data_IF_550109690767
#
_entry.id   IF_550109690767
#
_cell.length_a   1.000
_cell.length_b   1.000
_cell.length_c   1.000
_cell.angle_alpha   90.00
_cell.angle_beta   90.00
_cell.angle_gamma   90.00
#
_symmetry.space_group_name_H-M   'P 1'
#
loop_
_entity.id
_entity.type
_entity.pdbx_description
1 polymer ?
#
# COMPACT_ATOMS: atom_id res chain seq x y z
N UNK A 1 24.33 23.97 18.32
CA UNK A 1 24.01 22.97 19.41
C UNK A 1 22.79 22.75 19.16
N UNK A 2 22.19 23.36 17.95
CA UNK A 2 20.83 23.42 18.43
C UNK A 2 19.96 22.37 17.38
N UNK A 3 20.37 21.87 15.88
CA UNK A 3 19.74 21.35 15.00
C UNK A 3 19.47 19.83 15.43
N UNK A 4 20.65 19.24 16.02
CA UNK A 4 20.11 17.66 15.99
C UNK A 4 19.05 17.57 17.30
N UNK A 5 19.07 18.37 18.28
CA UNK A 5 18.07 18.73 19.58
C UNK A 5 16.85 18.56 18.64
N UNK A 6 16.35 19.18 17.80
CA UNK A 6 15.24 19.88 17.13
C UNK A 6 14.92 18.57 16.12
N UNK A 7 15.78 17.98 15.30
CA UNK A 7 15.40 16.69 14.68
C UNK A 7 15.00 15.75 15.61
N UNK A 8 15.62 15.42 16.93
CA UNK A 8 15.26 14.38 17.53
C UNK A 8 13.60 14.23 18.18
N UNK A 9 13.18 16.22 18.58
CA UNK A 9 12.04 16.33 19.10
C UNK A 9 11.26 16.29 18.01
N UNK A 10 11.63 16.08 16.35
CA UNK A 10 10.73 15.84 15.13
C UNK A 10 10.18 14.10 15.02
N UNK A 11 11.24 13.69 15.34
CA UNK A 11 11.33 12.18 15.35
C UNK A 11 10.63 11.28 16.47
N UNK A 12 10.52 12.32 17.39
CA UNK A 12 9.85 11.64 18.77
C UNK A 12 8.21 11.94 18.87
N UNK A 13 8.14 13.40 17.93
CA UNK A 13 6.71 13.14 17.81
C UNK A 13 6.14 12.95 16.50
N UNK A 14 6.90 12.47 15.72
CA UNK A 14 6.82 11.03 14.73
C UNK A 14 5.95 9.66 15.13
N UNK A 15 6.96 9.19 15.88
CA UNK A 15 6.92 8.13 17.31
C UNK A 15 5.80 8.36 17.55
N UNK A 16 5.45 9.20 18.63
CA UNK A 16 4.15 9.40 19.49
C UNK A 16 2.64 9.19 18.25
N UNK A 17 3.03 10.16 17.07
CA UNK A 17 2.06 10.41 16.44
C UNK A 17 1.81 9.02 15.65
N UNK A 18 2.27 7.83 15.29
CA UNK A 18 2.26 6.92 14.71
C UNK A 18 1.94 5.69 16.15
N UNK A 19 2.46 5.58 17.05
CA UNK A 19 1.95 4.62 18.41
C UNK A 19 0.44 4.89 18.42
N UNK A 20 -0.12 6.47 18.75
CA UNK A 20 -1.31 6.65 18.84
C UNK A 20 -2.49 7.19 17.81
N UNK A 21 -1.93 6.16 16.17
CA UNK A 21 -2.56 6.48 15.20
C UNK A 21 -3.41 8.07 14.83
N UNK A 22 -2.45 8.52 15.44
CA UNK A 22 -2.87 10.75 15.52
C UNK A 22 -3.66 10.36 14.39
N UNK A 23 -3.42 10.47 12.95
CA UNK A 23 -3.73 10.73 11.71
C UNK A 23 -5.26 9.47 11.41
N UNK A 24 -5.34 8.37 11.99
CA UNK A 24 -5.99 7.60 11.80
C UNK A 24 -6.98 8.05 12.45
N UNK A 25 -7.00 8.85 13.66
CA UNK A 25 -8.35 9.05 14.51
C UNK A 25 -8.39 10.27 14.43
N UNK A 26 -7.49 11.38 13.70
CA UNK A 26 -8.22 12.84 13.16
C UNK A 26 -9.22 12.69 12.65
N UNK A 27 -8.33 11.57 11.05
CA UNK A 27 -9.09 11.61 10.07
C UNK A 27 -9.45 10.43 9.52
N UNK A 28 -10.74 10.13 10.49
CA UNK A 28 -11.65 8.93 10.03
C UNK A 28 -12.38 8.94 8.88
N UNK A 29 -12.24 8.39 7.84
CA UNK A 29 -12.86 8.01 6.95
C UNK A 29 -13.55 7.58 7.54
N UNK A 30 -14.87 7.60 6.45
CA UNK A 30 -16.82 6.97 6.81
C UNK A 30 -16.29 5.61 6.04
N UNK A 31 -17.25 4.79 6.39
CA UNK A 31 -16.71 3.12 6.19
C UNK A 31 -17.69 3.06 4.64
N UNK A 32 -18.59 4.29 4.45
CA UNK A 32 -19.17 4.08 3.22
C UNK A 32 -18.22 4.48 1.76
N UNK A 33 -16.98 5.21 2.50
CA UNK A 33 -16.05 5.80 1.15
C UNK A 33 -15.52 4.69 0.67
N UNK A 34 -15.23 3.33 1.41
CA UNK A 34 -14.33 2.49 1.17
C UNK A 34 -15.69 1.54 0.36
N UNK A 35 -16.94 1.85 0.15
CA UNK A 35 -17.68 1.11 -0.25
C UNK A 35 -18.58 1.93 -1.24
N UNK A 36 -18.57 2.01 -2.85
CA UNK A 36 -19.00 3.12 -3.22
C UNK A 36 -20.16 2.50 -3.97
N UNK A 37 -21.38 3.53 -4.23
CA UNK A 37 -22.51 3.55 -4.39
C UNK A 37 -22.71 2.02 -5.61
N UNK A 38 -21.97 2.83 -6.99
CA UNK A 38 -21.77 2.12 -7.91
C UNK A 38 -21.13 0.85 -8.20
N UNK A 39 -20.26 0.65 -7.27
CA UNK A 39 -19.50 -0.77 -7.01
C UNK A 39 -19.10 -1.33 -5.37
N UNK A 40 -20.28 -1.38 -4.85
CA UNK A 40 -19.73 -1.89 -3.20
C UNK A 40 -18.11 -2.30 -3.17
N UNK A 41 -18.02 -3.55 -3.60
CA UNK A 41 -17.57 -4.45 -3.36
C UNK A 41 -15.65 -4.09 -3.91
N UNK A 42 -16.28 -3.00 -4.51
CA UNK A 42 -14.27 -2.65 -5.50
C UNK A 42 -13.33 -2.80 -4.78
N UNK A 43 -13.07 -2.18 -3.55
CA UNK A 43 -11.74 -1.78 -2.68
C UNK A 43 -11.44 -3.74 -2.22
N UNK A 44 -12.67 -4.70 -1.89
CA UNK A 44 -12.46 -5.76 -1.49
C UNK A 44 -12.26 -6.24 -2.16
N UNK A 45 -12.62 -6.81 -3.37
CA UNK A 45 -12.12 -7.42 -4.62
C UNK A 45 -10.18 -6.78 -5.09
N UNK A 46 -10.24 -5.53 -5.27
CA UNK A 46 -8.92 -4.78 -5.12
C UNK A 46 -7.74 -5.82 -4.07
N UNK A 47 -7.78 -5.46 -2.75
CA UNK A 47 -7.05 -6.49 -1.70
C UNK A 47 -7.27 -7.64 -2.12
N UNK A 48 -8.19 -8.53 -2.52
CA UNK A 48 -7.56 -9.96 -2.94
C UNK A 48 -6.69 -9.95 -3.80
N UNK A 49 -7.09 -9.05 -5.03
CA UNK A 49 -6.04 -9.28 -5.93
C UNK A 49 -4.73 -8.94 -5.63
N UNK A 50 -4.83 -7.72 -4.63
CA UNK A 50 -2.98 -7.34 -4.29
C UNK A 50 -2.42 -8.67 -3.40
N UNK A 51 -3.20 -9.15 -2.82
CA UNK A 51 -3.09 -10.41 -2.07
C UNK A 51 -2.78 -11.31 -2.85
N UNK A 52 -2.99 -11.83 -3.78
CA UNK A 52 -3.01 -13.26 -5.10
C UNK A 52 -1.71 -12.62 -5.94
N UNK A 53 -0.99 -11.26 -6.15
CA UNK A 53 -0.60 -10.31 -6.69
C UNK A 53 1.02 -10.73 -6.87
N UNK A 54 1.46 -11.36 -5.56
CA UNK A 54 3.01 -11.65 -5.83
C UNK A 54 3.13 -12.95 -6.59
N UNK A 55 2.15 -14.00 -6.81
CA UNK A 55 2.07 -14.94 -7.74
C UNK A 55 1.99 -14.44 -9.23
N UNK A 56 1.65 -13.70 -9.53
CA UNK A 56 0.70 -13.33 -10.72
C UNK A 56 1.72 -12.31 -11.76
N UNK A 57 2.36 -11.93 -11.23
CA UNK A 57 3.01 -11.07 -11.49
C UNK A 57 4.55 -11.65 -12.04
N UNK A 58 5.12 -12.40 -10.86
CA UNK A 58 6.32 -13.12 -11.41
C UNK A 58 6.31 -14.42 -12.11
N UNK A 59 5.01 -15.23 -12.31
CA UNK A 59 4.32 -15.76 -13.10
C UNK A 59 4.43 -15.32 -14.29
N UNK A 60 3.45 -14.25 -14.81
CA UNK A 60 3.58 -13.73 -15.67
C UNK A 60 4.51 -13.39 -16.54
N UNK A 61 5.26 -12.80 -15.94
CA UNK A 61 6.66 -11.93 -16.43
C UNK A 61 7.66 -13.27 -16.70
N UNK A 62 7.91 -14.38 -15.58
CA UNK A 62 8.66 -15.63 -16.24
C UNK A 62 8.11 -15.82 -17.60
N UNK A 63 6.72 -16.57 -17.66
CA UNK A 63 6.37 -16.97 -18.70
C UNK A 63 6.62 -16.43 -20.26
N UNK A 64 6.54 -14.90 -20.14
CA UNK A 64 6.71 -13.78 -21.00
C UNK A 64 7.92 -13.84 -21.53
N UNK A 65 9.06 -13.81 -20.39
CA UNK A 65 10.64 -14.14 -20.74
C UNK A 65 10.74 -15.57 -21.76
N UNK A 66 10.42 -16.82 -21.33
CA UNK A 66 10.79 -17.66 -21.87
C UNK A 66 9.81 -17.50 -23.29
N UNK A 67 8.21 -17.36 -23.56
CA UNK A 67 8.34 -17.05 -24.89
C UNK A 67 8.93 -16.21 -25.78
N UNK A 68 9.28 -15.15 -25.60
CA UNK A 68 10.68 -14.12 -26.02
C UNK A 68 11.49 -15.14 -26.29
N UNK A 69 12.28 -15.69 -25.90
CA UNK A 69 13.60 -16.68 -26.25
C UNK A 69 13.06 -17.67 -27.14
N UNK A 70 12.00 -18.41 -26.97
CA UNK A 70 11.96 -19.66 -28.02
C UNK A 70 11.19 -18.73 -29.51
N UNK A 71 11.17 -17.55 -30.12
CA UNK A 71 10.49 -16.70 -30.30
C UNK A 71 11.79 -15.79 -31.75
N UNK A 72 13.10 -16.34 -30.82
CA UNK A 72 14.66 -16.02 -31.38
C UNK A 72 15.11 -17.12 -31.98
N UNK A 73 14.55 -17.96 -32.52
CA UNK A 73 15.28 -18.99 -33.22
C UNK A 73 14.40 -19.28 -34.41
#
# INVERSE_FOLDING_TARGET
>A
AGSGEAQQLREANALFALLDNRFKNRYRVREQTYRPRSRPDYYDNLIRELDEAPTRSAWSRWMNRIKGMVRLE
#
